data_IF_846279148119
#
_entry.id   IF_846279148119
#
_cell.length_a   1.000
_cell.length_b   1.000
_cell.length_c   1.000
_cell.angle_alpha   90.00
_cell.angle_beta   90.00
_cell.angle_gamma   90.00
#
_symmetry.space_group_name_H-M   'P 1'
#
loop_
_entity.id
_entity.type
_entity.pdbx_description
1 polymer ?
#
# COMPACT_ATOMS: atom_id res chain seq x y z
N UNK A 1 154.63 138.72 -28.42
CA UNK A 1 153.76 137.74 -28.02
C UNK A 1 152.48 138.64 -27.26
N UNK A 2 151.32 138.45 -27.80
CA UNK A 2 149.76 139.05 -27.58
C UNK A 2 148.77 138.39 -28.78
N UNK A 3 149.03 138.05 -29.90
CA UNK A 3 148.32 138.12 -31.23
C UNK A 3 147.75 135.98 -31.55
N UNK A 4 148.45 135.19 -30.97
CA UNK A 4 147.96 134.01 -30.46
C UNK A 4 146.99 133.84 -29.25
N UNK A 5 147.22 134.17 -28.20
CA UNK A 5 146.03 134.50 -27.20
C UNK A 5 144.61 134.62 -27.85
N UNK A 6 144.83 135.75 -28.30
CA UNK A 6 143.33 136.17 -29.20
C UNK A 6 142.39 135.03 -30.21
N UNK A 7 143.19 134.21 -30.89
CA UNK A 7 142.80 133.49 -31.66
C UNK A 7 142.34 132.02 -30.98
N UNK A 8 143.11 131.61 -30.25
CA UNK A 8 142.35 130.56 -29.13
C UNK A 8 140.81 130.97 -28.77
N UNK A 9 140.45 131.97 -27.94
CA UNK A 9 139.65 132.32 -26.97
C UNK A 9 138.36 132.54 -28.01
N UNK A 10 138.41 132.78 -29.63
CA UNK A 10 137.48 133.04 -30.55
C UNK A 10 137.08 131.42 -31.14
N UNK A 11 138.60 130.66 -31.08
CA UNK A 11 137.85 129.32 -31.44
C UNK A 11 137.00 128.28 -30.21
N UNK A 12 136.96 128.93 -28.95
CA UNK A 12 136.97 128.71 -28.20
C UNK A 12 135.44 128.51 -27.83
N UNK A 13 135.20 129.95 -28.11
CA UNK A 13 133.58 130.36 -27.64
C UNK A 13 132.72 130.02 -29.05
N UNK A 14 132.98 129.89 -30.13
CA UNK A 14 132.39 129.08 -31.28
C UNK A 14 132.29 128.19 -30.99
N UNK A 15 133.16 127.04 -30.72
CA UNK A 15 132.30 126.04 -29.92
C UNK A 15 131.76 125.56 -28.79
N UNK A 16 131.48 126.48 -28.08
CA UNK A 16 131.11 126.22 -27.24
C UNK A 16 129.36 126.66 -27.32
N UNK A 17 128.98 127.88 -27.73
CA UNK A 17 127.79 128.10 -28.37
C UNK A 17 127.01 127.11 -29.63
N UNK A 18 128.20 126.09 -30.18
CA UNK A 18 127.54 125.04 -30.60
C UNK A 18 127.22 124.09 -30.08
N UNK A 19 127.98 123.21 -28.97
CA UNK A 19 127.85 122.29 -28.09
C UNK A 19 126.36 122.56 -27.40
N UNK A 20 125.82 123.78 -26.88
CA UNK A 20 124.93 124.12 -26.16
C UNK A 20 123.50 124.35 -27.23
N UNK A 21 123.51 124.47 -28.56
CA UNK A 21 123.26 124.41 -29.67
C UNK A 21 122.65 122.98 -29.82
N UNK A 22 123.09 122.27 -29.81
CA UNK A 22 123.08 120.95 -30.39
C UNK A 22 122.56 120.11 -29.06
N UNK A 23 122.45 120.33 -27.74
CA UNK A 23 121.96 119.18 -26.72
C UNK A 23 120.67 119.76 -25.94
N UNK A 24 120.02 120.81 -26.41
CA UNK A 24 119.17 121.63 -26.30
C UNK A 24 117.97 120.98 -26.70
N UNK A 25 117.35 120.02 -27.94
CA UNK A 25 116.52 119.33 -27.97
C UNK A 25 116.88 117.49 -26.95
N UNK A 26 117.93 117.23 -26.88
CA UNK A 26 117.66 115.89 -25.90
C UNK A 26 117.80 116.07 -24.52
N UNK A 27 117.63 117.50 -23.90
CA UNK A 27 117.07 117.69 -22.87
C UNK A 27 115.69 117.80 -22.55
N UNK A 28 115.01 118.82 -23.17
CA UNK A 28 113.34 119.01 -23.77
C UNK A 28 112.86 117.64 -23.46
N UNK A 29 113.55 116.46 -24.84
CA UNK A 29 112.53 114.95 -24.48
C UNK A 29 112.70 114.16 -23.27
N UNK A 30 114.01 114.61 -22.69
CA UNK A 30 114.59 113.71 -21.28
C UNK A 30 113.25 114.07 -19.96
N UNK A 31 113.05 115.13 -20.18
CA UNK A 31 111.86 115.76 -19.37
C UNK A 31 110.59 115.24 -19.61
N UNK A 32 110.48 115.37 -20.67
CA UNK A 32 109.08 114.20 -21.03
C UNK A 32 108.83 113.39 -20.92
N UNK A 33 109.88 111.89 -21.39
CA UNK A 33 109.49 110.95 -20.91
C UNK A 33 109.79 110.78 -19.45
N UNK A 34 110.64 111.78 -18.71
CA UNK A 34 110.44 111.51 -17.22
C UNK A 34 108.69 111.45 -17.17
N UNK A 35 108.35 112.40 -17.07
CA UNK A 35 107.04 112.93 -17.03
C UNK A 35 106.19 111.61 -17.37
N UNK A 36 105.63 111.31 -18.86
CA UNK A 36 105.39 110.09 -19.10
C UNK A 36 105.82 108.66 -17.88
N UNK A 37 106.62 108.59 -17.80
CA UNK A 37 107.18 107.25 -16.45
C UNK A 37 106.28 107.31 -15.89
N UNK A 38 105.94 108.30 -14.82
CA UNK A 38 105.39 108.52 -14.23
C UNK A 38 103.73 108.42 -13.71
N UNK A 39 103.22 108.69 -15.44
CA UNK A 39 102.25 108.71 -15.20
C UNK A 39 101.71 107.36 -15.71
N UNK A 40 102.77 106.45 -16.63
CA UNK A 40 102.54 105.14 -16.69
C UNK A 40 102.00 104.34 -15.77
N UNK A 41 103.31 104.36 -14.68
CA UNK A 41 103.01 103.76 -13.14
C UNK A 41 101.77 104.16 -12.35
N UNK A 42 101.59 104.85 -11.96
CA UNK A 42 100.37 105.35 -11.89
C UNK A 42 98.98 104.58 -12.22
N UNK A 43 98.66 104.58 -13.87
CA UNK A 43 98.04 103.87 -14.63
C UNK A 43 98.28 101.83 -14.69
N UNK A 44 99.83 101.66 -14.31
CA UNK A 44 100.12 100.65 -13.97
C UNK A 44 99.03 99.82 -12.32
N UNK A 45 99.34 100.79 -11.48
CA UNK A 45 98.91 100.50 -10.28
C UNK A 45 97.38 100.52 -10.04
N UNK A 46 96.87 101.53 -10.54
CA UNK A 46 95.08 101.36 -11.30
C UNK A 46 94.55 100.52 -11.92
N UNK A 47 95.16 99.87 -12.41
CA UNK A 47 94.93 98.57 -13.60
C UNK A 47 95.12 97.49 -12.80
N UNK A 48 96.28 97.07 -11.91
CA UNK A 48 96.33 96.48 -11.34
C UNK A 48 95.37 95.93 -9.70
N UNK A 49 95.07 97.12 -9.73
CA UNK A 49 94.14 97.28 -8.19
C UNK A 49 92.67 96.89 -8.91
N UNK A 50 92.19 97.20 -10.50
CA UNK A 50 91.32 96.72 -11.13
C UNK A 50 91.29 95.43 -11.23
N UNK A 51 92.23 94.32 -11.86
CA UNK A 51 92.42 93.28 -11.66
C UNK A 51 92.14 92.19 -10.89
N UNK A 52 92.70 92.86 -9.27
CA UNK A 52 92.45 92.12 -8.22
C UNK A 52 90.55 92.30 -7.84
N UNK A 53 90.03 93.59 -8.24
CA UNK A 53 88.91 93.60 -7.41
C UNK A 53 88.22 92.64 -9.03
N UNK A 54 88.45 92.57 -9.72
CA UNK A 54 87.64 91.73 -10.87
C UNK A 54 88.38 90.17 -10.68
N UNK A 55 89.36 89.70 -10.49
CA UNK A 55 89.62 88.38 -9.76
C UNK A 55 88.25 88.05 -8.52
N UNK A 56 88.27 88.69 -7.36
CA UNK A 56 87.33 88.83 -6.22
C UNK A 56 86.00 88.63 -7.03
N UNK A 57 85.81 89.21 -7.44
CA UNK A 57 83.89 88.98 -8.45
C UNK A 57 84.38 87.82 -9.40
N UNK A 58 85.07 87.68 -10.04
CA UNK A 58 85.41 85.79 -10.71
C UNK A 58 85.37 84.96 -9.75
N UNK A 59 85.95 84.86 -8.27
CA UNK A 59 85.86 83.80 -7.42
C UNK A 59 84.47 83.96 -6.33
N UNK A 60 83.66 85.31 -6.43
CA UNK A 60 82.55 85.25 -5.94
C UNK A 60 81.57 84.91 -7.03
N UNK A 61 81.59 84.90 -8.10
CA UNK A 61 80.24 84.50 -9.40
C UNK A 61 80.69 83.01 -9.06
N UNK A 62 82.09 82.13 -9.39
CA UNK A 62 82.35 81.09 -9.10
C UNK A 62 81.66 80.07 -8.43
N UNK A 63 81.87 80.72 -6.74
CA UNK A 63 81.30 80.45 -5.49
C UNK A 63 79.77 80.16 -5.55
N UNK A 64 79.07 81.46 -6.41
CA UNK A 64 77.56 81.46 -6.58
C UNK A 64 77.03 80.38 -7.77
N UNK A 65 78.29 79.93 -9.16
CA UNK A 65 77.50 79.26 -9.72
C UNK A 65 77.48 77.63 -9.06
N UNK A 66 78.66 77.54 -7.88
CA UNK A 66 78.70 76.10 -7.06
C UNK A 66 77.37 76.19 -6.13
N UNK A 67 76.89 77.01 -5.92
CA UNK A 67 75.52 77.29 -5.04
C UNK A 67 74.51 76.71 -5.64
N UNK A 68 74.46 77.51 -7.08
CA UNK A 68 73.34 77.20 -7.48
C UNK A 68 73.30 75.81 -8.58
N UNK A 69 74.27 75.18 -8.62
CA UNK A 69 74.72 73.56 -8.71
C UNK A 69 74.30 73.02 -8.27
N UNK A 70 74.48 73.09 -7.09
CA UNK A 70 74.33 72.50 -5.53
C UNK A 70 72.38 72.31 -5.81
N UNK A 71 72.07 73.40 -5.74
CA UNK A 71 70.91 73.44 -5.89
C UNK A 71 69.90 73.13 -6.39
N UNK A 72 70.29 72.94 -8.06
CA UNK A 72 69.71 72.42 -8.92
C UNK A 72 69.98 70.84 -9.08
N UNK A 73 71.41 70.26 -8.63
CA UNK A 73 71.66 68.71 -8.12
C UNK A 73 70.72 68.32 -7.28
N UNK A 74 70.38 68.76 -5.82
CA UNK A 74 69.26 68.77 -5.25
C UNK A 74 67.80 68.42 -5.28
N UNK A 75 67.86 69.33 -6.27
CA UNK A 75 66.19 69.65 -7.31
C UNK A 75 66.19 68.37 -8.32
N UNK A 76 67.33 67.85 -8.94
CA UNK A 76 67.03 67.31 -9.82
C UNK A 76 67.20 65.28 -8.87
N UNK A 77 67.62 65.53 -8.31
CA UNK A 77 67.92 64.44 -6.55
C UNK A 77 66.70 63.91 -6.76
N UNK A 78 66.01 65.04 -5.66
CA UNK A 78 64.31 64.49 -5.23
C UNK A 78 63.24 64.49 -6.27
N UNK A 79 63.41 65.21 -7.39
CA UNK A 79 62.11 64.67 -8.80
C UNK A 79 63.10 63.21 -8.94
N UNK A 80 64.13 62.91 -9.11
CA UNK A 80 64.46 61.73 -9.18
C UNK A 80 63.80 60.37 -8.12
N UNK A 81 63.72 60.63 -7.35
CA UNK A 81 63.28 59.61 -5.65
C UNK A 81 61.61 60.07 -6.38
N UNK A 82 61.49 60.59 -6.35
CA UNK A 82 59.52 61.44 -6.34
C UNK A 82 59.44 60.04 -7.92
N UNK A 83 60.00 60.25 -8.93
CA UNK A 83 59.70 59.69 -10.04
C UNK A 83 59.96 58.11 -9.53
N UNK A 84 60.73 57.67 -8.94
CA UNK A 84 60.60 56.03 -8.79
C UNK A 84 60.35 55.69 -7.49
N UNK A 85 59.74 56.42 -7.01
CA UNK A 85 58.37 56.46 -5.81
C UNK A 85 56.57 56.45 -6.84
N UNK A 86 56.71 57.32 -7.73
CA UNK A 86 55.66 57.15 -8.84
C UNK A 86 55.67 55.82 -9.43
N UNK A 87 56.80 55.50 -10.19
CA UNK A 87 57.02 54.34 -10.75
C UNK A 87 56.95 52.92 -9.79
N UNK A 88 57.54 52.74 -8.66
CA UNK A 88 56.93 51.66 -7.85
C UNK A 88 55.46 52.19 -7.64
N UNK A 89 54.87 52.70 -6.92
CA UNK A 89 53.26 52.99 -7.06
C UNK A 89 52.35 52.48 -8.26
N UNK A 90 53.13 52.72 -9.37
CA UNK A 90 52.38 52.24 -10.44
C UNK A 90 52.18 50.99 -10.59
N UNK A 91 53.61 50.25 -10.47
CA UNK A 91 53.44 48.81 -10.94
C UNK A 91 52.74 48.45 -9.87
N UNK A 92 52.98 48.72 -8.68
CA UNK A 92 51.93 47.71 -7.69
C UNK A 92 49.99 48.07 -7.46
N UNK A 93 50.42 49.14 -8.33
CA UNK A 93 48.83 49.90 -9.14
C UNK A 93 48.10 48.36 -9.79
N UNK A 94 49.13 48.55 -11.16
CA UNK A 94 49.25 47.38 -12.06
C UNK A 94 49.28 46.41 -11.40
N UNK A 95 49.90 45.91 -10.73
CA UNK A 95 49.83 44.47 -10.62
C UNK A 95 48.35 44.17 -9.61
N UNK A 96 47.92 44.93 -8.58
CA UNK A 96 46.71 44.78 -8.13
C UNK A 96 45.56 44.62 -9.00
N UNK A 97 45.64 45.68 -10.28
CA UNK A 97 44.40 46.07 -10.90
C UNK A 97 44.43 44.64 -12.18
N UNK A 98 45.72 43.97 -12.51
CA UNK A 98 45.70 42.79 -12.99
C UNK A 98 44.83 41.48 -12.11
N UNK A 99 45.67 41.87 -11.19
CA UNK A 99 44.57 40.63 -10.20
C UNK A 99 43.42 40.57 -10.18
N UNK A 100 42.79 42.01 -9.82
CA UNK A 100 41.39 42.03 -9.80
C UNK A 100 40.39 41.76 -10.71
N UNK A 101 41.03 41.94 -12.11
CA UNK A 101 40.72 41.49 -13.20
C UNK A 101 40.68 39.74 -13.26
N UNK A 102 41.78 39.12 -13.18
CA UNK A 102 41.81 37.89 -13.00
C UNK A 102 40.93 37.31 -11.90
N UNK A 103 40.78 38.00 -10.61
CA UNK A 103 39.44 37.49 -9.71
C UNK A 103 38.12 37.68 -10.31
N UNK A 104 38.06 38.70 -11.00
CA UNK A 104 36.32 39.16 -11.89
C UNK A 104 36.15 37.98 -12.84
N UNK A 105 36.98 37.41 -13.73
CA UNK A 105 36.98 36.52 -14.70
C UNK A 105 36.82 35.03 -13.81
N UNK A 106 37.51 34.70 -13.03
CA UNK A 106 37.29 33.64 -12.08
C UNK A 106 36.26 33.67 -11.59
N UNK A 107 35.26 34.45 -10.95
CA UNK A 107 34.43 34.71 -10.26
C UNK A 107 32.72 34.10 -11.54
N UNK A 108 33.04 35.10 -12.73
CA UNK A 108 32.34 34.95 -13.64
C UNK A 108 31.64 34.01 -14.57
N UNK A 109 33.37 32.88 -14.39
CA UNK A 109 32.95 31.48 -14.72
C UNK A 109 32.48 30.67 -13.31
N UNK A 110 32.80 30.54 -12.27
CA UNK A 110 32.19 30.21 -11.07
C UNK A 110 30.39 30.58 -11.16
N UNK A 111 30.57 31.89 -11.64
CA UNK A 111 28.72 32.37 -11.90
C UNK A 111 28.24 31.19 -12.67
N UNK A 112 28.31 31.34 -13.94
CA UNK A 112 28.01 30.50 -14.77
C UNK A 112 28.07 29.31 -14.69
N UNK A 113 28.77 28.71 -13.60
CA UNK A 113 29.47 26.99 -13.21
C UNK A 113 27.53 26.78 -11.84
N UNK A 114 26.92 27.43 -11.16
CA UNK A 114 26.75 27.69 -10.09
C UNK A 114 24.81 27.94 -10.70
N UNK A 115 24.34 28.84 -12.11
CA UNK A 115 23.68 28.95 -12.85
C UNK A 115 23.57 27.12 -13.17
N UNK A 116 24.38 26.63 -14.15
CA UNK A 116 24.18 25.60 -14.60
C UNK A 116 23.96 24.58 -13.83
N UNK A 117 24.37 24.66 -12.35
CA UNK A 117 23.84 23.55 -10.87
C UNK A 117 22.29 23.67 -10.58
N UNK A 118 22.13 25.41 -10.69
CA UNK A 118 20.33 25.51 -10.50
C UNK A 118 19.60 25.38 -11.25
N UNK A 119 20.45 25.08 -12.68
CA UNK A 119 18.96 24.92 -13.51
C UNK A 119 18.59 23.90 -13.81
N UNK A 120 19.82 22.53 -13.41
CA UNK A 120 19.95 21.12 -13.28
C UNK A 120 18.89 21.00 -12.31
N UNK A 121 19.10 21.21 -10.71
CA UNK A 121 18.37 21.26 -9.54
C UNK A 121 17.04 21.24 -9.49
N UNK A 122 16.48 22.90 -10.32
CA UNK A 122 15.06 22.75 -10.81
C UNK A 122 14.79 21.86 -11.77
N UNK A 123 15.03 21.16 -12.84
CA UNK A 123 14.52 20.12 -13.60
C UNK A 123 14.59 19.07 -12.80
N UNK A 124 15.22 18.72 -12.01
CA UNK A 124 15.01 17.24 -11.21
C UNK A 124 14.14 17.10 -10.07
N UNK A 125 14.19 18.99 -9.34
CA UNK A 125 12.95 19.12 -8.63
C UNK A 125 11.41 18.80 -9.41
N UNK A 126 11.42 19.72 -9.91
CA UNK A 126 10.31 19.25 -11.27
C UNK A 126 9.72 18.09 -11.35
N UNK A 127 10.81 16.86 -12.12
CA UNK A 127 10.94 15.48 -12.12
C UNK A 127 10.54 15.02 -10.93
N UNK A 128 10.28 14.92 -9.82
CA UNK A 128 10.43 14.36 -8.56
C UNK A 128 9.29 14.94 -8.03
N UNK A 129 8.56 15.74 -8.46
CA UNK A 129 7.24 16.31 -7.88
C UNK A 129 6.16 15.14 -9.11
N UNK A 130 6.50 15.49 -10.46
CA UNK A 130 5.93 14.82 -11.21
C UNK A 130 5.72 13.17 -11.16
N UNK A 131 6.78 12.39 -11.13
CA UNK A 131 6.67 11.40 -10.56
C UNK A 131 6.33 11.07 -8.70
N UNK A 132 6.14 11.81 -7.94
CA UNK A 132 5.33 11.75 -6.57
C UNK A 132 3.88 11.82 -7.10
N UNK A 133 3.56 12.89 -8.30
CA UNK A 133 2.12 12.74 -8.40
C UNK A 133 2.09 11.62 -8.94
N UNK A 134 1.89 10.73 -9.58
CA UNK A 134 2.40 9.45 -10.87
C UNK A 134 2.14 8.57 -9.42
N UNK A 135 3.01 8.32 -8.69
CA UNK A 135 2.97 7.25 -7.60
C UNK A 135 1.82 7.35 -6.69
N UNK A 136 1.77 8.54 -6.37
CA UNK A 136 0.56 8.79 -5.40
C UNK A 136 -0.65 8.35 -5.72
N UNK A 137 -0.94 9.09 -7.13
CA UNK A 137 -2.25 7.86 -8.00
C UNK A 137 -2.15 6.73 -8.28
N UNK A 138 -1.13 6.06 -8.40
CA UNK A 138 -1.15 4.68 -8.56
C UNK A 138 -1.11 4.04 -7.59
N UNK A 139 -0.59 4.45 -5.74
CA UNK A 139 -1.01 4.16 -4.58
C UNK A 139 -2.62 3.66 -4.58
N UNK A 140 -3.49 5.60 -5.00
CA UNK A 140 -5.02 4.91 -4.57
C UNK A 140 -5.59 4.03 -5.50
N UNK A 141 -5.21 4.08 -6.71
CA UNK A 141 -5.93 2.37 -7.60
C UNK A 141 -5.50 1.57 -7.03
N UNK A 142 -3.97 1.28 -6.33
CA UNK A 142 -4.06 -0.34 -5.60
C UNK A 142 -4.97 -0.66 -4.40
N UNK A 143 -5.03 0.87 -4.07
CA UNK A 143 -5.78 0.60 -2.73
C UNK A 143 -7.57 0.39 -2.89
N UNK A 144 -7.96 0.99 -4.15
CA UNK A 144 -8.92 1.08 -4.49
C UNK A 144 -9.48 -0.59 -4.97
N UNK A 145 -8.48 -1.35 -6.11
CA UNK A 145 -8.48 -2.40 -6.04
C UNK A 145 -8.31 -3.45 -4.95
N UNK A 146 -7.62 -3.45 -3.81
CA UNK A 146 -7.45 -3.87 -2.48
C UNK A 146 -8.69 -4.13 -1.74
N UNK A 147 -9.42 -3.21 -1.79
CA UNK A 147 -10.75 -2.87 -1.11
C UNK A 147 -11.99 -4.02 -2.08
N UNK A 148 -11.94 -3.57 -3.01
CA UNK A 148 -12.68 -4.26 -4.03
C UNK A 148 -12.75 -5.55 -3.64
N UNK A 149 -11.22 -6.47 -4.14
CA UNK A 149 -11.04 -7.46 -3.77
C UNK A 149 -11.38 -8.20 -2.33
N UNK A 150 -11.09 -7.21 -1.19
CA UNK A 150 -11.81 -7.42 -0.19
C UNK A 150 -12.93 -8.26 -0.17
N UNK A 151 -13.85 -7.00 -0.72
CA UNK A 151 -15.45 -7.16 -0.95
C UNK A 151 -15.72 -8.36 -1.28
N UNK A 152 -15.27 -8.98 -2.82
CA UNK A 152 -15.34 -9.82 -3.36
C UNK A 152 -15.21 -11.40 -2.37
N UNK A 153 -13.76 -11.42 -1.92
CA UNK A 153 -13.83 -12.81 -1.15
C UNK A 153 -14.28 -12.40 -0.02
N UNK A 154 -15.11 -11.97 0.90
CA UNK A 154 -16.08 -12.40 1.94
C UNK A 154 -17.21 -12.58 1.49
N UNK A 155 -17.45 -12.42 -0.18
CA UNK A 155 -18.75 -12.95 -0.48
C UNK A 155 -18.75 -14.15 -0.86
N UNK A 156 -17.12 -15.02 -1.44
CA UNK A 156 -16.91 -15.82 -1.50
C UNK A 156 -16.70 -17.23 -0.32
N UNK A 157 -16.36 -16.14 0.88
CA UNK A 157 -16.10 -16.63 2.47
C UNK A 157 -17.38 -16.96 2.51
N UNK A 158 -18.17 -16.58 2.45
CA UNK A 158 -19.96 -16.25 3.46
C UNK A 158 -20.59 -17.91 1.90
N UNK A 159 -20.19 -17.85 0.98
CA UNK A 159 -20.60 -18.75 0.21
C UNK A 159 -20.25 -20.26 0.40
N UNK A 160 -19.05 -20.26 0.84
CA UNK A 160 -18.65 -21.76 1.53
C UNK A 160 -19.15 -21.53 2.78
N UNK A 161 -19.42 -20.85 3.99
CA UNK A 161 -20.09 -20.95 5.02
C UNK A 161 -21.21 -21.24 4.75
N UNK A 162 -22.07 -20.91 3.82
CA UNK A 162 -23.35 -21.35 3.50
C UNK A 162 -23.21 -22.80 3.16
N UNK A 163 -22.72 -22.83 2.07
CA UNK A 163 -22.32 -24.18 2.13
C UNK A 163 -22.51 -25.34 2.94
N UNK A 164 -21.32 -24.97 3.71
CA UNK A 164 -20.81 -26.25 5.03
C UNK A 164 -22.33 -26.00 5.99
N UNK A 165 -23.10 -24.65 5.88
CA UNK A 165 -24.04 -25.07 7.18
C UNK A 165 -24.92 -26.06 6.50
N UNK A 166 -25.30 -25.88 5.02
CA UNK A 166 -26.50 -26.51 4.31
C UNK A 166 -26.25 -28.30 4.61
N UNK A 167 -24.63 -28.40 4.58
CA UNK A 167 -24.25 -29.92 4.60
C UNK A 167 -24.17 -30.36 5.84
N UNK A 168 -24.16 -29.40 6.92
CA UNK A 168 -24.66 -29.94 8.33
C UNK A 168 -25.75 -29.87 8.91
N UNK A 169 -26.41 -29.34 7.98
CA UNK A 169 -28.19 -29.69 8.37
C UNK A 169 -28.85 -30.63 7.91
N UNK A 170 -28.21 -31.11 6.51
CA UNK A 170 -28.50 -32.48 5.77
C UNK A 170 -28.41 -33.55 6.76
N UNK A 171 -26.44 -33.50 7.22
CA UNK A 171 -26.77 -34.92 7.95
C UNK A 171 -27.26 -34.74 8.97
N UNK A 172 -27.48 -33.80 9.94
CA UNK A 172 -28.17 -33.70 11.50
C UNK A 172 -29.56 -34.10 10.50
N UNK A 173 -30.34 -34.25 9.85
CA UNK A 173 -31.69 -34.28 9.67
C UNK A 173 -31.55 -35.98 9.04
N UNK A 174 -30.19 -36.09 8.37
CA UNK A 174 -30.39 -37.64 8.08
C UNK A 174 -30.14 -38.57 9.31
N UNK A 175 -29.39 -38.21 9.96
CA UNK A 175 -29.38 -38.78 11.23
C UNK A 175 -30.74 -38.66 12.13
N UNK A 176 -31.38 -37.81 12.13
CA UNK A 176 -33.23 -38.15 12.95
C UNK A 176 -34.07 -38.72 12.21
N UNK A 177 -33.93 -39.00 10.45
CA UNK A 177 -34.61 -39.93 9.66
C UNK A 177 -34.19 -41.16 10.39
N UNK A 178 -32.88 -41.61 10.31
CA UNK A 178 -32.44 -42.72 11.10
C UNK A 178 -32.91 -43.47 12.01
N UNK A 179 -33.11 -42.38 12.90
CA UNK A 179 -33.62 -42.63 14.66
C UNK A 179 -35.27 -42.94 13.99
N UNK A 180 -35.86 -42.50 13.14
CA UNK A 180 -37.24 -42.47 13.87
C UNK A 180 -37.20 -43.56 12.76
N UNK A 181 -36.65 -44.07 11.66
CA UNK A 181 -36.80 -45.52 10.39
C UNK A 181 -36.49 -46.86 11.62
N UNK A 182 -35.66 -46.44 12.33
CA UNK A 182 -35.56 -47.54 13.48
C UNK A 182 -36.70 -48.04 14.73
N UNK A 183 -37.29 -46.79 15.21
CA UNK A 183 -38.36 -46.75 16.09
C UNK A 183 -39.65 -47.30 15.14
N UNK A 184 -39.98 -47.07 13.73
CA UNK A 184 -40.95 -47.54 13.06
C UNK A 184 -40.70 -49.24 13.02
N UNK A 185 -39.46 -49.38 12.56
CA UNK A 185 -39.05 -50.35 12.69
C UNK A 185 -39.41 -51.45 13.91
N UNK A 186 -39.08 -51.04 15.33
CA UNK A 186 -39.19 -51.58 16.30
C UNK A 186 -40.58 -51.68 16.58
N UNK A 187 -41.61 -50.37 16.46
CA UNK A 187 -43.12 -50.26 16.72
C UNK A 187 -43.58 -51.65 15.86
N UNK A 188 -42.76 -51.82 14.58
CA UNK A 188 -43.73 -52.80 13.68
C UNK A 188 -43.34 -54.19 13.81
N UNK A 189 -41.96 -54.40 14.69
CA UNK A 189 -42.23 -55.52 15.50
C UNK A 189 -43.23 -55.90 16.18
N UNK A 190 -43.17 -54.97 17.36
CA UNK A 190 -44.47 -55.07 18.72
C UNK A 190 -45.41 -55.27 18.01
N UNK A 191 -45.98 -54.84 17.09
CA UNK A 191 -47.33 -54.87 16.35
C UNK A 191 -47.06 -56.22 15.87
N UNK A 192 -46.57 -56.88 15.25
CA UNK A 192 -46.61 -58.46 15.01
C UNK A 192 -46.70 -59.36 16.43
N UNK A 193 -45.96 -58.62 17.24
CA UNK A 193 -45.70 -59.78 18.45
C UNK A 193 -47.30 -59.63 19.02
N UNK A 194 -47.95 -58.66 19.21
CA UNK A 194 -49.04 -58.03 19.73
C UNK A 194 -50.14 -58.60 19.00
N UNK A 195 -50.66 -58.67 17.71
CA UNK A 195 -51.19 -59.15 16.86
C UNK A 195 -51.12 -61.07 16.60
N UNK A 196 -49.99 -61.57 16.80
CA UNK A 196 -49.58 -62.94 16.99
C UNK A 196 -50.74 -63.22 18.20
N UNK A 197 -50.39 -62.73 19.59
CA UNK A 197 -51.03 -62.84 20.85
C UNK A 197 -52.51 -62.44 20.89
N UNK A 198 -52.98 -61.37 19.71
CA UNK A 198 -54.64 -61.10 20.14
C UNK A 198 -54.92 -62.44 19.22
N UNK A 199 -54.05 -62.90 18.15
CA UNK A 199 -54.80 -64.08 17.01
C UNK A 199 -55.22 -65.36 18.17
N UNK A 200 -54.33 -65.52 19.53
CA UNK A 200 -54.04 -67.21 20.45
C UNK A 200 -55.24 -66.72 21.10
N UNK A 201 -55.44 -65.34 21.95
CA UNK A 201 -56.48 -65.24 22.78
C UNK A 201 -57.63 -65.10 22.29
N UNK A 202 -57.89 -64.69 20.29
CA UNK A 202 -58.86 -65.14 19.93
C UNK A 202 -59.86 -66.50 19.86
N UNK A 203 -58.65 -67.35 19.56
CA UNK A 203 -59.11 -68.84 19.25
C UNK A 203 -59.30 -69.13 20.66
N UNK A 204 -58.82 -68.78 21.91
CA UNK A 204 -59.22 -69.30 23.19
C UNK A 204 -60.65 -68.55 23.32
N UNK A 205 -61.23 -67.81 23.08
CA UNK A 205 -62.05 -67.27 23.19
C UNK A 205 -63.59 -67.58 22.67
N UNK A 206 -62.85 -68.24 21.57
CA UNK A 206 -63.98 -68.80 20.10
C UNK A 206 -63.94 -70.24 20.82
N UNK A 207 -62.98 -70.90 21.71
CA UNK A 207 -63.13 -72.57 22.07
C UNK A 207 -64.02 -72.77 23.21
N UNK A 208 -64.12 -71.66 24.35
CA UNK A 208 -64.63 -71.09 25.87
C UNK A 208 -66.07 -71.26 24.79
N UNK A 209 -66.32 -70.08 23.89
CA UNK A 209 -67.69 -70.18 23.53
C UNK A 209 -68.53 -71.22 22.45
N UNK A 210 -67.54 -72.11 22.14
CA UNK A 210 -68.35 -73.39 21.51
C UNK A 210 -68.14 -74.02 22.88
N UNK A 211 -67.68 -74.92 24.17
CA UNK A 211 -67.77 -75.59 24.79
C UNK A 211 -69.15 -74.82 25.71
N UNK A 212 -69.13 -73.80 26.33
CA UNK A 212 -70.32 -73.30 26.42
C UNK A 212 -71.62 -73.51 25.77
N UNK A 213 -71.26 -73.11 24.47
CA UNK A 213 -72.39 -73.22 23.18
C UNK A 213 -73.04 -75.17 23.29
N UNK A 214 -71.86 -76.13 23.71
CA UNK A 214 -72.54 -77.46 23.62
C UNK A 214 -72.79 -77.84 25.67
N UNK A 215 -72.61 -76.99 26.33
CA UNK A 215 -73.11 -77.55 27.64
C UNK A 215 -74.23 -76.86 27.79
N UNK A 216 -74.80 -75.36 27.06
CA UNK A 216 -76.44 -75.34 27.24
C UNK A 216 -76.96 -75.92 26.24
N UNK A 217 -76.48 -76.56 25.24
CA UNK A 217 -77.55 -77.33 25.04
C UNK A 217 -77.81 -79.09 25.25
N UNK A 218 -77.08 -79.13 25.75
CA UNK A 218 -77.05 -80.72 26.45
C UNK A 218 -77.81 -80.43 27.48
N UNK A 219 -77.73 -79.30 28.18
CA UNK A 219 -78.33 -79.32 29.97
C UNK A 219 -79.95 -79.27 29.84
N UNK A 220 -80.52 -78.89 29.16
CA UNK A 220 -81.88 -78.78 28.73
C UNK A 220 -82.30 -80.38 28.03
N UNK A 221 -81.39 -80.70 27.64
CA UNK A 221 -81.24 -82.21 27.27
C UNK A 221 -81.04 -83.50 28.45
N UNK A 222 -80.44 -83.43 29.30
CA UNK A 222 -80.34 -83.39 30.76
C UNK A 222 -81.47 -83.85 31.80
N UNK A 223 -81.76 -82.80 31.79
CA UNK A 223 -83.22 -82.21 32.63
C UNK A 223 -84.49 -83.00 32.03
N UNK A 224 -84.73 -83.33 31.01
CA UNK A 224 -85.26 -83.97 30.15
C UNK A 224 -85.47 -85.72 30.51
N UNK A 225 -83.88 -85.86 30.61
CA UNK A 225 -83.75 -87.33 30.95
C UNK A 225 -83.74 -87.45 32.13
N UNK A 226 -83.47 -86.56 33.41
CA UNK A 226 -83.80 -86.01 34.59
C UNK A 226 -85.29 -86.74 34.77
N UNK A 227 -85.96 -85.92 34.75
CA UNK A 227 -87.51 -86.43 34.10
C UNK A 227 -88.02 -87.51 34.01
N UNK A 228 -87.69 -87.72 32.86
CA UNK A 228 -87.90 -89.57 32.17
C UNK A 228 -87.79 -90.16 33.57
N UNK A 229 -86.41 -90.70 34.11
CA UNK A 229 -85.68 -91.50 34.84
C UNK A 229 -86.67 -91.32 35.91
N UNK A 230 -86.67 -89.89 36.53
CA UNK A 230 -87.88 -89.71 37.89
C UNK A 230 -89.15 -90.56 37.54
N UNK A 231 -89.69 -90.19 36.41
CA UNK A 231 -90.81 -91.02 36.39
C UNK A 231 -90.92 -92.46 35.90
N UNK A 232 -89.73 -92.69 35.57
CA UNK A 232 -89.60 -94.43 35.62
C UNK A 232 -89.67 -95.00 36.66
N UNK A 233 -89.52 -94.19 38.08
CA UNK A 233 -89.04 -94.25 38.84
C UNK A 233 -87.59 -95.10 39.75
N UNK A 234 -87.08 -94.25 38.49
CA UNK A 234 -85.25 -95.03 38.33
C UNK A 234 -84.61 -93.91 38.94
N UNK A 235 -84.73 -93.44 40.40
CA UNK A 235 -84.04 -92.70 40.87
C UNK A 235 -82.74 -92.64 41.46
N UNK A 236 -81.72 -93.67 40.89
CA UNK A 236 -80.39 -94.10 40.74
C UNK A 236 -79.44 -93.42 39.85
N UNK A 237 -80.63 -93.51 38.69
CA UNK A 237 -80.62 -92.80 36.83
C UNK A 237 -80.62 -91.69 37.11
N UNK A 238 -81.79 -91.20 37.42
CA UNK A 238 -82.13 -89.64 38.13
C UNK A 238 -81.17 -88.75 39.00
N UNK A 239 -80.62 -89.67 40.04
CA UNK A 239 -79.46 -88.79 40.64
C UNK A 239 -77.97 -88.62 39.93
N UNK A 240 -77.76 -89.69 38.99
CA UNK A 240 -76.38 -89.72 38.09
C UNK A 240 -76.56 -88.31 36.96
N UNK A 241 -77.99 -88.38 36.19
CA UNK A 241 -78.09 -87.30 35.41
C UNK A 241 -78.31 -85.87 35.94
N UNK A 242 -78.85 -85.51 37.76
CA UNK A 242 -78.52 -84.23 38.09
C UNK A 242 -77.05 -84.24 38.38
N UNK A 243 -76.45 -85.22 39.04
CA UNK A 243 -74.82 -84.83 39.42
C UNK A 243 -74.08 -84.25 38.44
N UNK A 244 -74.63 -84.85 36.53
CA UNK A 244 -73.57 -84.86 35.57
C UNK A 244 -73.86 -83.14 35.29
N UNK A 245 -75.21 -83.04 35.21
CA UNK A 245 -75.84 -81.54 35.05
C UNK A 245 -75.54 -80.79 35.86
N UNK A 246 -74.84 -80.89 36.94
CA UNK A 246 -74.63 -80.04 38.23
C UNK A 246 -72.74 -79.70 37.99
N UNK A 247 -72.12 -81.00 37.14
CA UNK A 247 -70.58 -80.99 37.34
C UNK A 247 -70.39 -80.34 36.02
N UNK A 248 -71.63 -80.09 34.60
CA UNK A 248 -71.28 -79.31 33.63
C UNK A 248 -71.94 -77.78 34.15
N UNK A 249 -72.71 -77.80 34.80
CA UNK A 249 -73.01 -76.06 34.95
C UNK A 249 -72.02 -75.89 35.63
N UNK A 250 -71.06 -76.52 36.72
CA UNK A 250 -70.06 -75.70 37.34
C UNK A 250 -68.93 -75.29 36.01
N UNK A 251 -69.06 -76.50 35.12
CA UNK A 251 -67.66 -76.14 34.43
C UNK A 251 -68.41 -74.81 33.50
N UNK A 252 -69.29 -74.76 33.13
CA UNK A 252 -70.08 -73.72 32.08
C UNK A 252 -69.50 -71.70 33.07
N UNK A 253 -69.78 -72.24 34.43
CA UNK A 253 -69.45 -71.18 35.23
C UNK A 253 -68.11 -70.62 34.84
N UNK A 254 -67.22 -71.57 35.29
CA UNK A 254 -65.38 -71.51 34.93
C UNK A 254 -65.59 -71.28 33.47
N UNK A 255 -65.73 -71.89 32.41
CA UNK A 255 -65.46 -71.27 31.31
C UNK A 255 -65.99 -70.15 30.78
N UNK A 256 -67.47 -69.53 31.40
CA UNK A 256 -67.44 -68.28 31.35
C UNK A 256 -66.87 -67.18 32.30
N UNK A 257 -66.48 -67.34 33.20
CA UNK A 257 -65.43 -66.43 33.70
C UNK A 257 -64.29 -66.07 32.99
N UNK A 258 -63.48 -67.91 32.43
CA UNK A 258 -62.07 -67.66 31.28
C UNK A 258 -62.29 -66.64 30.17
N UNK A 259 -63.60 -67.07 29.79
CA UNK A 259 -63.96 -65.90 28.27
C UNK A 259 -63.78 -64.85 28.98
N UNK A 260 -64.84 -64.15 30.13
CA UNK A 260 -64.63 -62.64 30.06
C UNK A 260 -63.40 -61.97 30.85
N UNK A 261 -62.64 -63.01 31.05
CA UNK A 261 -60.89 -62.23 31.58
C UNK A 261 -60.36 -62.42 30.01
N UNK A 262 -60.66 -63.51 29.24
CA UNK A 262 -60.19 -63.18 28.03
C UNK A 262 -59.93 -62.22 26.77
N UNK A 263 -61.72 -62.08 27.17
CA UNK A 263 -62.26 -61.09 26.46
C UNK A 263 -61.81 -59.27 26.44
N UNK A 264 -61.37 -59.57 28.25
CA UNK A 264 -61.42 -58.05 28.93
C UNK A 264 -59.17 -57.87 28.41
N UNK A 265 -58.71 -58.89 28.16
CA UNK A 265 -57.80 -59.12 27.62
C UNK A 265 -57.45 -58.48 26.09
N UNK A 266 -58.05 -59.24 25.55
CA UNK A 266 -58.70 -58.63 23.99
C UNK A 266 -58.39 -57.23 23.84
N UNK A 267 -59.54 -56.99 24.66
CA UNK A 267 -60.18 -55.46 24.44
C UNK A 267 -58.47 -54.73 24.79
N UNK A 268 -58.04 -54.45 26.05
CA UNK A 268 -56.37 -54.05 26.19
C UNK A 268 -55.34 -54.27 24.90
N UNK A 269 -55.44 -55.55 24.60
CA UNK A 269 -54.00 -55.38 23.78
C UNK A 269 -54.94 -54.81 22.02
N UNK A 270 -56.66 -54.98 21.66
CA UNK A 270 -56.77 -53.86 20.65
C UNK A 270 -56.29 -52.51 20.70
N UNK A 271 -56.28 -52.12 22.41
CA UNK A 271 -56.22 -50.52 22.60
C UNK A 271 -54.67 -50.27 22.06
N UNK A 272 -53.95 -51.30 22.54
CA UNK A 272 -52.35 -51.43 22.36
C UNK A 272 -51.98 -51.09 21.02
N UNK A 273 -52.70 -52.26 20.60
CA UNK A 273 -52.05 -52.50 18.66
C UNK A 273 -52.63 -50.97 17.66
N UNK A 274 -53.71 -50.25 18.37
CA UNK A 274 -54.21 -49.17 17.86
C UNK A 274 -53.19 -48.04 17.89
N UNK A 275 -52.86 -47.79 19.33
CA UNK A 275 -51.77 -46.74 19.95
C UNK A 275 -50.65 -47.18 19.05
N UNK A 276 -49.60 -48.18 18.93
CA UNK A 276 -48.63 -48.59 18.38
C UNK A 276 -48.54 -48.27 16.94
N UNK A 277 -49.96 -48.66 15.88
CA UNK A 277 -50.40 -48.45 14.58
C UNK A 277 -50.47 -46.34 14.53
N UNK A 278 -50.91 -46.24 15.27
CA UNK A 278 -51.05 -44.42 15.66
C UNK A 278 -49.44 -43.44 15.53
N UNK A 279 -48.91 -44.80 16.49
CA UNK A 279 -47.28 -44.07 16.87
C UNK A 279 -46.36 -44.32 15.14
N UNK A 280 -46.74 -45.30 14.76
CA UNK A 280 -46.02 -45.67 13.19
C UNK A 280 -46.26 -44.80 12.38
N UNK A 281 -48.02 -44.45 12.01
CA UNK A 281 -48.31 -43.46 11.49
C UNK A 281 -47.70 -41.68 11.33
N UNK A 282 -47.41 -41.57 12.73
CA UNK A 282 -47.39 -40.10 13.11
C UNK A 282 -45.17 -40.36 12.43
N UNK A 283 -44.73 -41.72 13.05
CA UNK A 283 -43.28 -41.34 12.97
C UNK A 283 -42.64 -41.72 11.52
N UNK A 284 -44.09 -41.95 10.39
CA UNK A 284 -43.89 -41.92 8.69
C UNK A 284 -44.17 -40.65 8.52
N UNK A 285 -45.40 -39.88 9.26
CA UNK A 285 -45.43 -38.43 8.30
C UNK A 285 -44.09 -37.74 8.61
N UNK A 286 -43.48 -37.58 10.14
CA UNK A 286 -42.57 -37.10 10.60
C UNK A 286 -41.38 -37.41 9.59
N UNK A 287 -40.99 -38.78 8.99
CA UNK A 287 -39.79 -38.90 8.47
C UNK A 287 -39.97 -38.49 7.06
N UNK A 288 -41.63 -38.43 6.21
CA UNK A 288 -41.71 -37.23 5.10
C UNK A 288 -41.25 -36.09 5.32
N UNK A 289 -41.82 -35.03 6.38
CA UNK A 289 -41.34 -33.97 6.43
C UNK A 289 -39.90 -33.78 6.66
N UNK A 290 -39.13 -34.58 7.35
CA UNK A 290 -37.71 -34.54 7.64
C UNK A 290 -36.68 -34.12 6.25
N UNK A 291 -37.47 -36.04 5.32
CA UNK A 291 -36.74 -35.84 4.12
C UNK A 291 -37.36 -34.75 3.42
N UNK A 292 -37.82 -34.19 3.37
CA UNK A 292 -38.61 -32.43 2.76
C UNK A 292 -37.40 -31.67 3.23
N UNK A 293 -37.56 -31.99 4.10
CA UNK A 293 -36.17 -30.64 5.13
C UNK A 293 -34.85 -30.71 4.49
N UNK A 294 -34.62 -32.03 4.47
CA UNK A 294 -33.40 -32.40 3.77
C UNK A 294 -33.03 -32.23 2.55
N UNK A 295 -33.95 -32.32 1.62
CA UNK A 295 -33.89 -32.74 0.51
C UNK A 295 -33.93 -30.51 0.14
N UNK A 296 -34.42 -29.90 0.61
CA UNK A 296 -34.32 -28.53 0.57
C UNK A 296 -33.13 -27.61 1.17
N UNK A 297 -32.46 -28.45 1.87
CA UNK A 297 -31.15 -28.12 2.66
C UNK A 297 -29.93 -28.57 1.43
N UNK A 298 -29.96 -29.82 1.15
CA UNK A 298 -29.44 -30.36 -0.18
C UNK A 298 -29.44 -29.30 -1.57
N UNK A 299 -30.52 -29.46 -1.74
CA UNK A 299 -31.29 -28.37 -3.12
C UNK A 299 -30.35 -27.17 -3.18
N UNK A 300 -30.49 -25.87 -1.32
CA UNK A 300 -29.96 -25.26 -1.53
C UNK A 300 -27.98 -25.01 -1.57
N UNK A 301 -27.66 -26.13 -1.14
CA UNK A 301 -26.34 -26.16 -1.08
C UNK A 301 -25.64 -26.40 -2.82
N UNK A 302 -26.61 -27.48 -3.48
CA UNK A 302 -25.99 -28.26 -4.82
C UNK A 302 -26.25 -26.55 -5.61
N UNK A 303 -27.46 -25.88 -5.63
CA UNK A 303 -27.13 -24.48 -6.54
C UNK A 303 -26.09 -23.94 -6.20
N UNK A 304 -25.59 -23.71 -4.61
CA UNK A 304 -24.08 -22.99 -4.54
C UNK A 304 -23.16 -23.75 -5.42
N UNK A 305 -23.10 -24.72 -5.49
CA UNK A 305 -21.94 -25.82 -6.28
C UNK A 305 -22.17 -25.36 -7.53
N UNK A 306 -23.54 -25.46 -8.14
CA UNK A 306 -23.68 -25.16 -9.52
C UNK A 306 -22.96 -23.89 -9.86
N UNK A 307 -23.48 -22.75 -8.94
CA UNK A 307 -23.13 -21.15 -9.05
C UNK A 307 -21.54 -21.04 -9.22
N UNK A 308 -21.05 -21.35 -8.43
CA UNK A 308 -19.65 -21.85 -7.69
C UNK A 308 -19.21 -22.36 -8.74
N UNK A 309 -19.25 -23.62 -9.78
CA UNK A 309 -18.90 -23.93 -10.78
C UNK A 309 -18.74 -22.97 -12.38
N UNK A 310 -20.14 -22.71 -12.31
CA UNK A 310 -20.34 -21.20 -13.05
C UNK A 310 -19.42 -20.21 -13.18
N UNK A 311 -19.00 -19.94 -11.81
CA UNK A 311 -18.35 -18.86 -11.91
C UNK A 311 -16.66 -19.38 -12.07
N UNK A 312 -16.00 -20.21 -11.71
CA UNK A 312 -14.96 -20.80 -12.36
C UNK A 312 -14.91 -21.12 -14.09
N UNK A 313 -15.66 -21.59 -14.84
CA UNK A 313 -16.15 -21.59 -15.58
C UNK A 313 -15.64 -21.11 -16.18
N UNK A 314 -16.66 -19.38 -15.84
CA UNK A 314 -16.30 -18.12 -16.43
C UNK A 314 -14.76 -17.49 -16.86
N UNK A 315 -14.42 -17.83 -15.70
CA UNK A 315 -12.33 -17.62 -15.76
C UNK A 315 -11.57 -18.74 -16.39
N UNK A 316 -12.14 -19.84 -16.88
CA UNK A 316 -11.52 -20.53 -17.30
C UNK A 316 -11.68 -20.10 -19.08
N UNK A 317 -13.03 -20.25 -19.23
CA UNK A 317 -12.99 -19.29 -20.87
C UNK A 317 -12.39 -17.67 -21.24
N UNK A 318 -12.39 -16.78 -19.76
CA UNK A 318 -11.49 -15.59 -19.90
C UNK A 318 -9.83 -15.79 -20.00
N UNK A 319 -9.48 -17.07 -19.26
CA UNK A 319 -8.29 -17.17 -19.39
C UNK A 319 -7.57 -18.53 -20.71
N UNK A 320 -9.07 -18.82 -21.75
CA UNK A 320 -8.33 -19.44 -22.97
C UNK A 320 -8.36 -20.44 -22.63
N UNK A 321 -9.12 -21.22 -21.37
CA UNK A 321 -8.89 -23.01 -20.64
C UNK A 321 -10.42 -23.31 -21.48
N UNK A 322 -10.82 -23.73 -22.91
CA UNK A 322 -11.85 -24.27 -22.86
C UNK A 322 -12.62 -25.84 -22.41
N UNK A 323 -11.08 -26.06 -22.12
CA UNK A 323 -11.36 -27.88 -21.71
C UNK A 323 -11.96 -27.92 -20.17
N UNK A 324 -11.70 -26.75 -19.60
CA UNK A 324 -11.89 -26.88 -18.38
C UNK A 324 -13.39 -26.23 -18.47
N UNK A 325 -13.56 -25.14 -19.19
CA UNK A 325 -14.59 -24.61 -19.39
C UNK A 325 -15.72 -25.46 -19.82
N UNK A 326 -15.17 -26.52 -20.06
CA UNK A 326 -16.70 -27.35 -20.88
C UNK A 326 -16.92 -28.29 -19.68
N UNK A 327 -15.39 -28.91 -18.87
CA UNK A 327 -16.19 -29.49 -17.38
C UNK A 327 -16.69 -28.74 -16.69
N UNK A 328 -16.50 -28.12 -16.24
CA UNK A 328 -16.74 -26.96 -15.18
C UNK A 328 -18.74 -26.55 -15.41
N UNK A 329 -18.86 -26.79 -17.11
CA UNK A 329 -20.45 -26.72 -17.19
C UNK A 329 -21.24 -28.07 -16.74
N UNK A 330 -20.61 -29.21 -17.40
CA UNK A 330 -20.85 -30.47 -17.12
C UNK A 330 -21.34 -30.64 -15.65
N UNK A 331 -20.46 -30.31 -14.77
CA UNK A 331 -20.39 -29.97 -13.52
C UNK A 331 -21.86 -29.55 -13.00
N UNK A 332 -21.90 -28.21 -13.33
CA UNK A 332 -22.92 -27.53 -13.41
C UNK A 332 -24.62 -27.94 -13.52
N UNK A 333 -24.61 -28.46 -14.83
CA UNK A 333 -25.69 -28.88 -15.35
C UNK A 333 -25.81 -30.12 -14.43
N UNK A 334 -25.25 -31.02 -14.23
CA UNK A 334 -25.49 -32.37 -13.54
C UNK A 334 -25.75 -32.12 -11.80
N UNK A 335 -25.10 -30.95 -11.61
CA UNK A 335 -25.72 -30.54 -10.08
C UNK A 335 -27.10 -29.95 -10.42
N UNK A 336 -27.34 -29.00 -10.82
CA UNK A 336 -29.08 -28.61 -11.34
C UNK A 336 -29.72 -30.01 -11.87
N UNK A 337 -29.17 -30.97 -12.62
CA UNK A 337 -30.25 -32.03 -12.75
C UNK A 337 -30.57 -32.49 -11.43
N UNK A 338 -29.65 -32.20 -10.98
CA UNK A 338 -30.53 -33.22 -9.19
C UNK A 338 -31.10 -32.50 -8.35
N UNK A 339 -30.91 -31.12 -8.63
CA UNK A 339 -31.67 -29.90 -7.27
C UNK A 339 -33.10 -30.49 -8.50
N UNK A 340 -33.28 -30.27 -9.76
CA UNK A 340 -34.19 -30.46 -10.37
C UNK A 340 -35.43 -31.78 -10.19
N UNK A 341 -34.19 -32.84 -10.00
CA UNK A 341 -34.82 -34.45 -9.28
C UNK A 341 -36.00 -33.91 -7.88
N UNK A 342 -34.78 -33.17 -7.50
CA UNK A 342 -35.13 -33.05 -5.59
C UNK A 342 -36.44 -32.38 -5.51
N UNK A 343 -36.20 -31.17 -6.36
CA UNK A 343 -37.84 -29.89 -6.27
C UNK A 343 -39.13 -31.33 -6.68
N UNK A 344 -38.73 -32.11 -7.68
CA UNK A 344 -40.11 -32.61 -8.29
C UNK A 344 -40.13 -33.73 -7.55
N UNK A 345 -39.72 -34.97 -6.69
CA UNK A 345 -39.89 -35.79 -6.06
C UNK A 345 -40.49 -35.02 -4.36
N UNK A 346 -39.96 -34.03 -3.88
CA UNK A 346 -40.67 -33.49 -2.82
C UNK A 346 -41.44 -32.55 -2.77
N UNK A 347 -42.15 -31.78 -4.23
CA UNK A 347 -42.77 -30.47 -4.71
C UNK A 347 -42.43 -29.46 -3.71
N UNK A 348 -40.74 -29.36 -4.12
CA UNK A 348 -40.22 -27.83 -3.44
C UNK A 348 -40.28 -26.43 -4.22
N UNK A 349 -40.98 -25.80 -3.87
CA UNK A 349 -40.85 -24.15 -4.04
C UNK A 349 -39.83 -23.53 -3.99
N UNK A 350 -38.69 -24.09 -4.90
CA UNK A 350 -36.82 -23.29 -4.69
C UNK A 350 -36.86 -22.72 -5.81
N UNK A 351 -37.07 -21.11 -5.72
CA UNK A 351 -36.56 -20.52 -6.98
C UNK A 351 -35.17 -20.44 -7.23
N UNK A 352 -34.63 -20.97 -8.49
CA UNK A 352 -33.65 -21.01 -8.50
C UNK A 352 -32.79 -19.20 -8.44
N UNK A 353 -32.48 -18.70 -7.43
CA UNK A 353 -31.76 -17.05 -7.39
C UNK A 353 -30.53 -17.55 -7.97
N UNK A 354 -30.21 -17.08 -8.97
CA UNK A 354 -29.39 -16.65 -9.63
C UNK A 354 -28.07 -16.02 -9.26
N UNK A 355 -27.77 -16.38 -8.29
CA UNK A 355 -26.96 -15.92 -7.21
C UNK A 355 -25.37 -16.06 -7.87
N UNK A 356 -24.77 -15.22 -8.73
CA UNK A 356 -23.99 -14.35 -9.47
C UNK A 356 -22.86 -14.70 -8.03
N UNK A 357 -22.37 -16.02 -8.42
CA UNK A 357 -20.93 -16.30 -7.29
C UNK A 357 -19.49 -15.75 -7.98
N UNK A 358 -18.85 -15.11 -7.20
CA UNK A 358 -17.33 -14.62 -8.10
C UNK A 358 -16.57 -16.18 -7.68
N UNK A 359 -15.43 -16.36 -8.57
CA UNK A 359 -14.74 -17.25 -8.37
C UNK A 359 -13.15 -16.94 -7.97
N UNK A 360 -12.35 -17.19 -6.67
CA UNK A 360 -11.26 -16.93 -6.32
C UNK A 360 -10.13 -15.96 -7.53
N UNK A 361 -10.52 -18.02 -8.57
CA UNK A 361 -9.49 -16.95 -9.34
C UNK A 361 -9.61 -15.82 -10.19
N UNK A 362 -10.68 -15.28 -10.54
CA UNK A 362 -11.26 -14.29 -10.70
C UNK A 362 -10.71 -13.23 -10.10
N UNK A 363 -10.76 -12.94 -8.80
CA UNK A 363 -10.25 -12.06 -7.53
C UNK A 363 -8.48 -11.94 -7.54
N UNK A 364 -8.14 -12.84 -8.01
CA UNK A 364 -6.84 -12.91 -8.02
C UNK A 364 -6.09 -12.48 -9.32
N UNK A 365 -6.66 -12.18 -10.69
CA UNK A 365 -5.97 -12.49 -11.59
C UNK A 365 -6.50 -11.65 -12.64
N UNK A 366 -7.67 -10.80 -12.35
CA UNK A 366 -8.01 -9.63 -13.29
C UNK A 366 -7.69 -8.41 -12.53
N UNK A 367 -7.63 -7.27 -13.89
CA UNK A 367 -7.57 -5.97 -13.60
C UNK A 367 -8.69 -5.40 -13.25
N UNK A 368 -8.39 -4.05 -12.72
CA UNK A 368 -9.82 -3.45 -11.69
C UNK A 368 -10.96 -2.96 -12.81
N UNK A 369 -10.72 -2.77 -13.70
CA UNK A 369 -12.42 -2.83 -14.21
C UNK A 369 -13.33 -4.02 -14.39
N UNK A 370 -12.57 -5.12 -14.22
CA UNK A 370 -13.45 -6.15 -14.68
C UNK A 370 -13.54 -6.58 -13.37
N UNK A 371 -12.77 -6.19 -12.32
CA UNK A 371 -13.44 -6.33 -10.91
C UNK A 371 -14.46 -5.58 -10.47
N UNK A 372 -14.43 -4.53 -10.81
CA UNK A 372 -15.76 -3.35 -10.24
C UNK A 372 -17.20 -3.90 -10.79
N UNK A 373 -16.60 -4.33 -12.12
CA UNK A 373 -18.39 -4.95 -12.94
C UNK A 373 -18.68 -6.10 -12.34
N UNK A 374 -17.85 -6.79 -11.72
CA UNK A 374 -17.85 -8.14 -10.94
C UNK A 374 -18.61 -8.04 -9.48
N UNK A 375 -17.75 -6.58 -9.17
CA UNK A 375 -18.50 -6.83 -7.53
C UNK A 375 -19.93 -5.69 -7.45
N UNK A 376 -20.11 -5.04 -8.74
CA UNK A 376 -21.23 -4.78 -8.85
C UNK A 376 -22.52 -5.63 -8.57
N UNK A 377 -21.95 -6.57 -9.70
CA UNK A 377 -23.04 -7.56 -10.50
C UNK A 377 -23.18 -8.53 -8.68
N UNK A 378 -22.21 -8.85 -8.27
CA UNK A 378 -22.42 -9.58 -7.05
C UNK A 378 -23.00 -8.80 -5.72
N UNK A 379 -22.77 -7.43 -5.90
CA UNK A 379 -23.56 -6.51 -4.66
C UNK A 379 -25.21 -6.47 -4.93
N UNK A 380 -25.61 -5.99 -5.92
CA UNK A 380 -26.87 -6.07 -6.40
C UNK A 380 -27.61 -7.01 -5.74
N UNK A 381 -27.59 -8.15 -6.18
CA UNK A 381 -27.97 -9.68 -5.82
C UNK A 381 -28.31 -9.97 -4.23
N UNK A 382 -27.34 -8.97 -3.48
CA UNK A 382 -27.55 -9.15 -2.11
C UNK A 382 -28.73 -8.31 -1.04
N UNK A 383 -28.98 -6.98 -2.09
CA UNK A 383 -30.43 -6.24 -1.27
C UNK A 383 -31.67 -6.81 -1.89
N UNK A 384 -31.34 -7.50 -3.09
CA UNK A 384 -32.38 -8.21 -3.18
C UNK A 384 -33.31 -9.56 -2.08
N UNK A 385 -32.66 -9.71 -1.79
CA UNK A 385 -32.50 -10.86 -0.49
C UNK A 385 -32.95 -10.03 0.84
N UNK A 386 -32.83 -8.58 0.96
CA UNK A 386 -33.34 -7.96 1.99
C UNK A 386 -34.36 -7.22 1.92
N UNK A 387 -35.10 -7.15 0.39
CA UNK A 387 -36.38 -6.82 0.19
C UNK A 387 -37.64 -7.67 -0.04
N UNK A 388 -37.35 -8.55 0.83
CA UNK A 388 -38.33 -9.73 0.10
C UNK A 388 -39.16 -10.15 1.33
N UNK A 389 -38.45 -9.75 2.98
CA UNK A 389 -39.17 -9.31 4.02
C UNK A 389 -39.87 -8.69 4.59
N UNK A 390 -41.65 -8.38 3.59
CA UNK A 390 -42.48 -7.21 4.10
C UNK A 390 -43.72 -7.65 3.92
#
# INVERSE_FOLDING_TARGET
MHIESQLISEAHSGLQNAIEDLVKNDREEKEMLARKGVILEKELDELLELVRLKEAEIAENKSQIQDVDDRISNVASKFHETKSIIDMKHKTLQEAFLKVESEDGALLIRKEEIDEVISSAEKKGRKIIQVSAIASDEAKTCQDLLQLKKQLASFILKSREDRVRYSKTEEKISEDIQILRQEISAARTALQELSSTRASIQQEVTLYKQRIGFIEKRGPELEAEKKVAAAARNFREAGRVAAEAKSLHIEKEDLQHKREKAVLHLEKLEEEIRSNVERIQKNEELVLLKEKEAALASCNRLQLVAAAARAERSVALKMGDLEEGSLLLKEAEAVESKVMELQKVYNLDIEMDEKNLVSLAFITNLDGDHLSEVCQVASFNLNAVVGSQG
#
